data_IF_583605245237
#
_entry.id   IF_583605245237
#
_cell.length_a   1.000
_cell.length_b   1.000
_cell.length_c   1.000
_cell.angle_alpha   90.00
_cell.angle_beta   90.00
_cell.angle_gamma   90.00
#
_symmetry.space_group_name_H-M   'P 1'
#
loop_
_entity.id
_entity.type
_entity.pdbx_description
1 polymer ?
#
# COMPACT_ATOMS: atom_id res chain seq x y z
N UNK A 1 4.44 14.08 -4.76
CA UNK A 1 2.95 13.02 -4.33
C UNK A 1 3.01 12.65 -6.04
N UNK A 2 2.22 11.63 -5.70
CA UNK A 2 2.00 10.15 -6.58
C UNK A 2 0.95 10.66 -7.50
N UNK A 3 0.72 10.84 -8.69
CA UNK A 3 -0.81 11.19 -9.76
C UNK A 3 -1.74 10.67 -9.97
N UNK A 4 -1.23 9.11 -9.19
CA UNK A 4 -2.10 7.73 -9.29
C UNK A 4 -2.22 6.95 -7.29
N UNK A 5 -3.10 6.45 -6.98
CA UNK A 5 -3.16 5.85 -5.49
C UNK A 5 -2.36 4.41 -5.95
N UNK A 6 -2.79 4.38 -7.07
CA UNK A 6 -1.53 2.95 -7.22
C UNK A 6 -0.22 3.03 -6.75
N UNK A 7 0.44 4.22 -7.28
CA UNK A 7 1.71 4.26 -6.98
C UNK A 7 2.02 4.37 -5.65
N UNK A 8 1.07 4.49 -4.51
CA UNK A 8 1.30 4.57 -3.30
C UNK A 8 1.22 3.36 -3.14
N UNK A 9 0.04 3.04 -3.37
CA UNK A 9 0.33 1.00 -3.50
C UNK A 9 1.59 0.48 -3.41
N UNK A 10 2.21 0.46 -4.84
CA UNK A 10 3.42 0.12 -5.10
C UNK A 10 4.40 0.54 -4.15
N UNK A 11 4.12 1.71 -3.81
CA UNK A 11 5.77 2.04 -3.04
C UNK A 11 5.49 1.13 -1.21
N UNK A 12 4.37 1.26 -1.07
CA UNK A 12 4.03 0.85 0.50
C UNK A 12 4.38 -0.96 0.25
N UNK A 13 3.54 -1.28 -1.23
CA UNK A 13 3.92 -2.72 -1.49
C UNK A 13 5.59 -3.10 -1.38
N UNK A 14 6.40 -2.55 -2.09
CA UNK A 14 8.19 -2.20 -2.05
C UNK A 14 8.24 -2.30 -0.57
N UNK A 15 7.94 -1.40 0.11
CA UNK A 15 8.72 -1.05 1.22
C UNK A 15 8.51 -2.66 2.17
N UNK A 16 7.16 -3.39 2.33
CA UNK A 16 6.96 -4.50 2.72
C UNK A 16 7.67 -5.99 2.01
N UNK A 17 7.82 -5.47 0.99
CA UNK A 17 9.03 -6.75 0.42
C UNK A 17 10.56 -6.18 0.81
N UNK A 18 10.90 -5.20 1.39
CA UNK A 18 12.23 -4.70 1.76
C UNK A 18 12.32 -5.37 3.12
N UNK A 19 11.19 -5.41 4.25
CA UNK A 19 10.59 -5.57 5.49
C UNK A 19 10.98 -7.36 5.52
N UNK A 20 11.16 -7.83 3.89
CA UNK A 20 11.30 -9.88 4.30
C UNK A 20 9.72 -10.14 4.40
N UNK A 21 8.87 -9.62 3.90
CA UNK A 21 7.41 -10.07 3.67
C UNK A 21 7.29 -11.18 3.25
N UNK A 22 6.50 -12.20 3.67
CA UNK A 22 6.71 -13.40 2.20
C UNK A 22 4.89 -13.33 2.54
N UNK A 23 4.00 -11.94 2.23
CA UNK A 23 2.86 -11.94 2.11
C UNK A 23 2.42 -10.93 2.13
N UNK A 24 1.85 -10.35 1.31
CA UNK A 24 1.28 -8.83 1.12
C UNK A 24 -0.13 -9.12 0.61
N UNK A 25 -0.97 -8.03 1.62
CA UNK A 25 -2.63 -8.23 1.12
C UNK A 25 -2.59 -6.59 0.81
N UNK A 26 -3.16 -6.51 0.09
CA UNK A 26 -4.02 -5.25 -0.38
C UNK A 26 -5.68 -5.08 -0.47
N UNK A 27 -6.35 -4.32 -0.21
CA UNK A 27 -7.26 -4.39 0.10
C UNK A 27 -7.48 -2.58 -0.53
N UNK A 28 -8.76 -2.51 -1.46
CA UNK A 28 -9.17 -1.55 -2.18
C UNK A 28 -11.10 -1.45 -2.25
N UNK A 29 -11.62 -0.54 -1.38
CA UNK A 29 -12.94 -0.29 -0.79
C UNK A 29 -13.26 1.00 -1.49
N UNK A 30 -14.20 0.91 -2.52
CA UNK A 30 -14.72 1.93 -2.96
C UNK A 30 -16.45 2.03 -2.46
N UNK A 31 -16.88 3.18 -1.57
CA UNK A 31 -17.80 3.27 -1.09
C UNK A 31 -18.40 4.71 -1.45
N UNK A 32 -19.23 4.40 -2.39
CA UNK A 32 -19.75 5.74 -3.16
C UNK A 32 -20.98 6.21 -2.17
N UNK A 33 -21.97 5.47 -1.66
CA UNK A 33 -23.15 5.77 -0.66
C UNK A 33 -22.12 6.54 0.37
N UNK A 34 -20.94 6.24 1.13
CA UNK A 34 -20.42 6.70 2.44
C UNK A 34 -19.30 7.77 1.81
N UNK A 35 -19.07 7.88 0.45
CA UNK A 35 -18.25 9.00 0.29
C UNK A 35 -16.93 8.49 0.78
N UNK A 36 -16.34 7.61 0.95
CA UNK A 36 -15.37 6.87 1.40
C UNK A 36 -14.48 5.94 0.13
N UNK A 37 -13.16 6.24 0.37
CA UNK A 37 -12.27 5.52 -0.58
C UNK A 37 -11.63 4.59 0.52
N UNK A 38 -10.92 3.46 1.03
CA UNK A 38 -10.32 3.02 1.74
C UNK A 38 -9.23 1.98 1.44
N UNK A 39 -7.89 2.14 1.62
CA UNK A 39 -6.89 1.30 0.95
C UNK A 39 -6.38 0.93 2.39
N UNK A 40 -5.62 -0.66 2.36
CA UNK A 40 -5.26 -1.24 3.08
C UNK A 40 -4.13 -2.30 2.90
N UNK A 41 -3.14 -2.21 3.07
CA UNK A 41 -2.04 -2.93 2.85
C UNK A 41 -0.96 -3.31 4.12
N UNK A 42 -1.14 -4.72 4.09
CA UNK A 42 -1.09 -5.60 5.19
C UNK A 42 0.24 -6.14 4.93
N UNK A 43 1.20 -6.82 5.87
CA UNK A 43 2.25 -7.43 5.83
C UNK A 43 2.79 -8.04 6.69
N UNK A 44 3.82 -9.18 6.66
CA UNK A 44 4.05 -9.89 7.76
C UNK A 44 5.68 -9.87 7.48
N UNK A 45 5.80 -8.77 7.30
CA UNK A 45 7.38 -8.22 7.85
C UNK A 45 7.77 -8.05 8.86
N UNK A 46 9.24 -7.96 8.48
CA UNK A 46 10.01 -7.65 10.22
C UNK A 46 9.19 -6.64 11.01
N UNK A 47 8.38 -5.53 10.32
CA UNK A 47 7.70 -4.45 11.39
C UNK A 47 8.63 -3.57 11.81
N UNK A 48 8.04 -2.43 12.56
CA UNK A 48 8.55 -1.12 12.87
C UNK A 48 8.65 -1.13 14.51
N UNK A 49 9.53 -0.29 14.70
CA UNK A 49 9.33 -0.30 16.33
C UNK A 49 8.46 1.28 16.52
N UNK A 50 8.30 1.75 17.80
CA UNK A 50 7.80 3.23 17.97
C UNK A 50 8.43 4.40 17.34
N UNK A 51 9.98 4.12 17.40
CA UNK A 51 10.31 5.38 17.01
C UNK A 51 11.02 5.08 15.51
N UNK A 52 11.14 4.03 14.90
CA UNK A 52 10.94 4.02 13.41
C UNK A 52 10.08 4.46 12.92
N UNK A 53 8.68 4.04 12.97
CA UNK A 53 7.30 3.97 12.52
C UNK A 53 7.18 5.71 12.82
N UNK A 54 7.66 6.72 14.17
CA UNK A 54 6.99 7.94 13.49
C UNK A 54 8.16 8.87 13.28
N UNK A 55 9.08 8.05 12.84
CA UNK A 55 10.23 8.94 11.59
C UNK A 55 9.68 8.73 10.82
N UNK A 56 9.21 7.49 10.34
CA UNK A 56 8.68 7.25 9.04
C UNK A 56 7.25 7.76 8.56
N UNK A 57 6.45 8.38 9.84
CA UNK A 57 5.00 8.90 9.49
C UNK A 57 5.74 10.99 9.26
N UNK A 58 6.75 10.81 9.76
CA UNK A 58 6.94 12.38 10.03
C UNK A 58 7.40 12.75 8.80
N UNK A 59 8.14 12.26 7.98
CA UNK A 59 9.29 12.53 7.21
C UNK A 59 8.36 12.72 6.10
N UNK A 60 8.46 14.26 5.58
CA UNK A 60 7.58 14.30 4.20
C UNK A 60 8.01 14.59 3.31
N UNK A 61 9.85 15.02 3.30
CA UNK A 61 10.31 14.77 2.22
C UNK A 61 12.18 14.75 2.76
N UNK A 62 13.31 14.04 2.53
CA UNK A 62 14.12 13.47 2.70
C UNK A 62 14.87 14.62 2.51
N UNK A 63 15.64 15.53 3.73
CA UNK A 63 16.89 16.00 3.27
C UNK A 63 17.91 15.07 3.63
N UNK A 64 18.14 13.82 3.69
CA UNK A 64 19.21 12.91 4.38
C UNK A 64 19.36 12.12 3.12
N UNK A 65 20.33 11.82 2.68
CA UNK A 65 21.13 11.06 1.60
C UNK A 65 21.34 9.83 2.04
N UNK A 66 21.65 9.46 3.71
CA UNK A 66 21.77 8.48 4.09
C UNK A 66 20.18 7.17 4.58
N UNK A 67 19.33 7.95 4.67
CA UNK A 67 17.66 7.08 4.29
C UNK A 67 18.23 5.79 4.25
N UNK A 68 17.64 4.41 4.60
CA UNK A 68 18.11 3.60 4.58
C UNK A 68 16.60 3.28 3.64
N UNK A 69 16.95 1.98 2.44
CA UNK A 69 15.87 2.03 1.85
C UNK A 69 14.44 1.24 2.23
N UNK A 70 13.49 1.90 1.94
CA UNK A 70 12.52 1.49 1.84
C UNK A 70 11.45 2.01 3.23
N UNK A 71 12.29 2.82 3.70
CA UNK A 71 11.43 3.30 4.99
C UNK A 71 11.14 5.05 4.81
N UNK A 72 10.47 5.60 4.69
CA UNK A 72 10.40 6.97 5.27
C UNK A 72 9.56 7.43 4.53
N UNK A 73 9.93 8.06 3.08
CA UNK A 73 8.93 9.19 1.80
C UNK A 73 7.48 8.28 1.69
N UNK A 74 7.45 6.98 1.37
CA UNK A 74 6.31 6.79 0.95
C UNK A 74 4.98 6.69 2.07
N UNK A 75 5.25 6.28 3.47
CA UNK A 75 4.14 6.54 4.08
C UNK A 75 3.86 8.03 4.63
N UNK A 76 4.81 8.97 4.95
CA UNK A 76 4.61 10.47 5.09
C UNK A 76 3.82 11.10 3.81
N UNK A 77 4.32 11.18 2.44
CA UNK A 77 3.35 11.12 1.58
C UNK A 77 2.19 11.12 0.92
N UNK A 78 1.85 9.45 1.72
CA UNK A 78 0.44 9.16 1.64
C UNK A 78 -0.56 9.84 2.94
N UNK A 79 0.04 9.94 4.23
CA UNK A 79 -0.53 10.81 4.95
C UNK A 79 -0.63 11.86 4.46
N UNK A 80 0.17 12.29 3.76
CA UNK A 80 -0.44 14.23 3.26
C UNK A 80 -1.48 13.58 2.23
N UNK A 81 -1.67 12.57 1.21
CA UNK A 81 -2.30 12.59 0.89
C UNK A 81 -3.92 12.26 1.28
N UNK A 82 -4.03 11.86 2.07
CA UNK A 82 -4.98 11.13 2.84
C UNK A 82 -5.71 12.60 3.34
N UNK A 83 -4.11 13.04 4.60
CA UNK A 83 -5.20 14.83 4.99
C UNK A 83 -5.65 15.28 3.88
N UNK A 84 -5.02 15.81 2.72
CA UNK A 84 -5.35 16.43 1.62
C UNK A 84 -6.51 16.15 1.37
N UNK A 85 -6.82 15.00 1.37
CA UNK A 85 -8.45 14.78 0.57
C UNK A 85 -9.39 13.98 1.89
N UNK A 86 -9.35 14.75 2.94
CA UNK A 86 -10.63 14.92 3.84
C UNK A 86 -10.12 13.53 5.01
N UNK A 87 -9.10 12.59 4.90
CA UNK A 87 -9.17 11.45 5.40
C UNK A 87 -7.97 11.37 6.46
N UNK A 88 -7.19 10.32 6.39
CA UNK A 88 -6.18 10.28 7.05
C UNK A 88 -5.42 8.92 6.81
N UNK A 89 -4.51 8.75 7.64
CA UNK A 89 -3.37 7.54 7.62
C UNK A 89 -3.31 6.78 8.78
N UNK A 90 -3.74 5.57 8.93
CA UNK A 90 -3.55 4.68 10.59
C UNK A 90 -1.88 4.05 9.96
N UNK A 91 -1.45 3.63 10.94
CA UNK A 91 -0.30 2.60 10.25
C UNK A 91 0.14 1.89 11.69
N UNK A 92 -0.05 0.36 11.56
CA UNK A 92 0.12 -0.30 13.31
C UNK A 92 1.31 -1.10 12.37
N UNK A 93 2.62 -1.50 13.33
CA UNK A 93 3.37 -1.92 13.23
C UNK A 93 4.05 -2.02 14.51
N UNK A 94 4.92 -3.44 14.74
CA UNK A 94 5.90 -3.77 15.65
C UNK A 94 6.66 -4.38 15.36
N UNK A 95 8.08 -4.50 16.26
CA UNK A 95 8.82 -5.16 15.65
C UNK A 95 8.62 -6.90 15.38
N UNK A 96 8.74 -8.15 14.32
CA UNK A 96 8.31 -9.05 14.62
C UNK A 96 6.92 -9.49 13.90
N UNK A 97 6.06 -8.11 13.56
CA UNK A 97 4.41 -8.61 13.78
C UNK A 97 3.93 -7.70 11.99
N UNK A 98 5.08 -7.28 11.59
CA UNK A 98 4.50 -7.20 10.59
C UNK A 98 4.16 -5.55 10.17
N UNK A 99 3.65 -4.82 9.36
CA UNK A 99 2.78 -3.90 9.42
C UNK A 99 1.39 -3.48 8.87
N UNK A 100 0.33 -2.78 9.11
CA UNK A 100 -0.66 -2.76 8.50
C UNK A 100 -1.33 -1.01 8.14
N UNK A 101 -1.14 -0.61 6.99
CA UNK A 101 -1.04 0.83 6.58
C UNK A 101 -2.85 1.06 6.05
N UNK A 102 -3.42 1.30 6.65
CA UNK A 102 -4.32 2.03 6.67
C UNK A 102 -5.08 3.02 6.24
N UNK A 103 -4.98 3.18 4.52
CA UNK A 103 -5.49 4.92 3.97
C UNK A 103 -6.89 5.14 3.54
N UNK A 104 -7.61 6.21 4.28
CA UNK A 104 -8.90 6.50 4.18
C UNK A 104 -8.78 8.11 3.25
N UNK A 105 -10.01 8.16 2.32
CA UNK A 105 -9.90 9.72 2.09
C UNK A 105 -11.49 9.53 1.45
N UNK A 106 -11.90 10.94 1.15
CA UNK A 106 -13.22 11.29 0.81
C UNK A 106 -12.97 10.95 -0.52
N UNK A 107 -14.13 9.91 -0.86
CA UNK A 107 -13.90 9.05 -2.26
C UNK A 107 -14.01 10.40 -3.61
N UNK A 108 -15.14 11.34 -3.12
CA UNK A 108 -15.25 12.17 -4.05
C UNK A 108 -14.47 13.59 -4.11
N UNK A 109 -13.28 13.60 -3.26
CA UNK A 109 -12.61 14.85 -2.87
C UNK A 109 -11.95 15.16 -4.27
N UNK A 110 -12.21 16.46 -4.59
CA UNK A 110 -11.60 16.88 -5.78
C UNK A 110 -9.69 17.11 -5.68
N UNK A 111 -9.24 17.17 -4.63
CA UNK A 111 -7.70 16.41 -5.17
C UNK A 111 -7.41 15.18 -4.97
N UNK A 112 -8.37 13.89 -4.68
CA UNK A 112 -8.49 12.53 -4.58
C UNK A 112 -7.46 12.52 -5.97
N UNK A 113 -6.53 11.89 -6.12
CA UNK A 113 -5.66 11.10 -7.09
C UNK A 113 -6.85 9.87 -7.74
N UNK A 114 -6.88 9.60 -9.02
CA UNK A 114 -7.15 8.26 -9.54
C UNK A 114 -6.70 7.11 -8.56
N UNK A 115 -7.54 5.94 -8.72
CA UNK A 115 -6.65 4.83 -8.03
C UNK A 115 -5.74 4.17 -9.31
N UNK A 116 -5.67 4.47 -10.33
CA UNK A 116 -4.87 4.15 -11.42
C UNK A 116 -4.99 2.74 -11.57
N UNK A 117 -3.61 1.82 -12.10
CA UNK A 117 -3.70 0.70 -12.64
C UNK A 117 -3.36 -0.14 -11.80
N UNK A 118 -4.36 -0.76 -11.12
CA UNK A 118 -3.69 -1.87 -9.99
C UNK A 118 -3.37 -3.42 -10.81
N UNK A 119 -3.49 -3.59 -11.59
CA UNK A 119 -2.98 -4.47 -12.18
C UNK A 119 -1.50 -4.30 -12.16
N UNK A 120 -1.38 -3.16 -12.95
CA UNK A 120 0.80 -3.18 -13.29
C UNK A 120 1.29 -3.46 -11.70
N UNK A 121 0.67 -2.57 -10.87
CA UNK A 121 0.91 -2.35 -9.76
C UNK A 121 1.02 -3.86 -9.41
N UNK A 122 0.44 -4.58 -8.98
CA UNK A 122 0.50 -5.91 -8.60
C UNK A 122 1.09 -6.88 -9.26
N UNK A 123 1.32 -6.84 -10.95
CA UNK A 123 2.54 -7.53 -11.65
C UNK A 123 3.62 -7.23 -11.12
N UNK A 124 4.14 -5.43 -10.54
CA UNK A 124 5.02 -5.57 -10.45
C UNK A 124 6.04 -5.34 -8.96
N UNK A 125 4.90 -5.45 -7.87
CA UNK A 125 5.02 -6.50 -7.16
C UNK A 125 5.40 -8.33 -7.13
N UNK A 126 5.22 -8.84 -7.83
CA UNK A 126 4.89 -9.81 -8.17
C UNK A 126 6.20 -10.34 -9.29
N UNK A 127 6.60 -9.41 -9.99
CA UNK A 127 7.87 -9.48 -10.60
C UNK A 127 8.80 -8.98 -9.84
N UNK A 128 9.17 -8.17 -8.38
CA UNK A 128 9.94 -7.76 -7.66
C UNK A 128 10.29 -9.16 -6.90
N UNK A 129 9.52 -10.21 -6.47
CA UNK A 129 9.99 -11.10 -5.82
C UNK A 129 8.80 -12.03 -5.64
N UNK A 130 8.86 -13.18 -6.94
CA UNK A 130 8.13 -13.98 -7.26
C UNK A 130 7.47 -14.99 -5.89
N UNK A 131 8.82 -15.15 -4.89
CA UNK A 131 8.26 -16.02 -3.91
C UNK A 131 6.77 -15.54 -2.95
N UNK A 132 6.53 -14.10 -3.19
CA UNK A 132 5.99 -13.28 -2.30
C UNK A 132 4.33 -13.75 -2.64
N UNK A 133 3.81 -14.37 -1.66
CA UNK A 133 2.57 -14.21 -1.79
C UNK A 133 1.43 -12.93 -1.77
N UNK A 134 1.35 -12.36 -3.19
CA UNK A 134 0.84 -10.61 -3.38
C UNK A 134 -0.81 -11.10 -3.26
N UNK A 135 -1.76 -10.66 -2.83
CA UNK A 135 -3.07 -10.71 -2.83
C UNK A 135 -3.63 -9.06 -2.57
N UNK A 136 -4.95 -9.00 -4.19
CA UNK A 136 -5.75 -8.19 -3.82
C UNK A 136 -7.13 -7.92 -3.82
N UNK A 137 -7.86 -7.66 -2.71
CA UNK A 137 -9.12 -7.54 -2.98
C UNK A 137 -9.43 -6.62 -2.86
N UNK A 138 -10.53 -6.04 -4.43
CA UNK A 138 -11.13 -5.00 -4.64
C UNK A 138 -12.45 -4.76 -4.54
N UNK A 139 -12.98 -4.05 -3.78
CA UNK A 139 -14.69 -4.32 -3.76
C UNK A 139 -15.26 -2.42 -3.95
N UNK A 140 -16.12 -2.09 -4.77
CA UNK A 140 -16.90 -1.46 -5.25
C UNK A 140 -18.02 -1.32 -5.13
N UNK A 141 -19.14 -0.42 -4.72
CA UNK A 141 -20.89 -0.77 -4.91
C UNK A 141 -21.40 -1.84 -5.88
N UNK A 142 -20.44 -1.92 -7.07
CA UNK A 142 -21.06 -2.92 -7.88
C UNK A 142 -20.10 -4.00 -8.56
N UNK A 143 -19.00 -4.25 -7.91
CA UNK A 143 -18.15 -4.99 -8.17
C UNK A 143 -17.38 -5.75 -6.91
N UNK A 144 -16.88 -7.20 -7.04
CA UNK A 144 -15.91 -7.47 -6.12
C UNK A 144 -14.70 -8.33 -6.64
N UNK A 145 -13.58 -8.44 -6.87
CA UNK A 145 -12.73 -9.07 -7.58
C UNK A 145 -11.10 -9.15 -6.52
N UNK A 146 -11.31 -10.66 -6.73
CA UNK A 146 -10.00 -10.73 -6.01
C UNK A 146 -8.66 -11.45 -6.59
N UNK A 147 -7.21 -11.36 -6.24
CA UNK A 147 -6.10 -12.08 -6.75
C UNK A 147 -5.74 -12.38 -6.64
N UNK A 148 -4.62 -13.46 -6.18
CA UNK A 148 -3.77 -13.92 -5.34
C UNK A 148 -2.55 -14.89 -6.35
N UNK A 149 -1.55 -14.14 -5.89
CA UNK A 149 0.36 -14.89 -7.50
C UNK A 149 0.27 -15.69 -6.75
N UNK A 150 0.02 -16.40 -6.17
CA UNK A 150 0.06 -18.24 -5.77
C UNK A 150 -0.76 -18.66 -6.81
N UNK A 151 -2.14 -18.15 -6.81
CA UNK A 151 -3.25 -18.72 -7.58
C UNK A 151 -2.57 -19.03 -9.52
N UNK A 152 -1.95 -17.55 -9.54
CA UNK A 152 -1.60 -17.24 -11.20
C UNK A 152 -0.74 -18.33 -11.50
N UNK A 153 0.73 -18.69 -10.14
CA UNK A 153 1.73 -20.18 -10.53
C UNK A 153 0.64 -21.27 -10.06
N UNK A 154 -0.43 -21.55 -9.50
CA UNK A 154 -0.75 -22.66 -9.45
C UNK A 154 -0.96 -23.55 -11.00
N UNK A 155 -1.80 -22.39 -11.58
CA UNK A 155 -2.70 -22.38 -12.62
C UNK A 155 -1.91 -22.51 -14.09
N UNK A 156 -0.26 -22.41 -13.47
CA UNK A 156 0.38 -22.26 -14.96
C UNK A 156 0.50 -20.95 -15.26
N UNK A 157 0.15 -19.86 -14.88
CA UNK A 157 0.43 -18.58 -15.28
C UNK A 157 1.46 -17.83 -14.56
N UNK A 158 2.07 -16.72 -15.27
CA UNK A 158 3.32 -16.52 -14.51
C UNK A 158 3.14 -14.76 -14.48
N UNK A 159 3.51 -14.59 -13.28
CA UNK A 159 3.65 -12.86 -13.32
C UNK A 159 4.57 -12.30 -13.77
N UNK A 160 4.58 -11.64 -14.81
CA UNK A 160 5.34 -11.46 -16.30
C UNK A 160 5.35 -9.62 -16.06
#
# INVERSE_FOLDING_TARGET
>A
MFEELSLHILDIGMNSLAAGARRVQIEVQEDRQRDRLIIRVRDDGRGMDAATLQQALQESRSSKPTRKKGIGLGLALLRQTCEMCGGRLEVRSAPGQGTTVTASMQWSHIDRPPLGDLDSTILALCAADPDVDVQLNYRSDEQTFEFSSRELVSKGKVCV
#
